data_IF_244659571064
#
_entry.id   IF_244659571064
#
_cell.length_a   1.000
_cell.length_b   1.000
_cell.length_c   1.000
_cell.angle_alpha   90.00
_cell.angle_beta   90.00
_cell.angle_gamma   90.00
#
_symmetry.space_group_name_H-M   'P 1'
#
loop_
_entity.id
_entity.type
_entity.pdbx_description
1 polymer ?
#
# COMPACT_ATOMS: atom_id res chain seq x y z
N UNK A 1 51.89 -3.39 33.50
CA UNK A 1 51.74 -2.55 32.16
C UNK A 1 51.61 -3.52 31.43
N UNK A 2 52.51 -4.01 31.07
CA UNK A 2 52.70 -4.97 29.94
C UNK A 2 51.49 -5.99 29.92
N UNK A 3 50.72 -6.73 30.64
CA UNK A 3 49.89 -8.03 30.63
C UNK A 3 48.88 -7.41 30.33
N UNK A 4 48.71 -5.70 30.46
CA UNK A 4 46.89 -5.81 29.93
C UNK A 4 47.33 -4.71 28.46
N UNK A 5 48.18 -4.51 27.91
CA UNK A 5 48.04 -3.86 26.53
C UNK A 5 47.95 -5.47 25.86
N UNK A 6 48.43 -6.44 25.80
CA UNK A 6 48.28 -7.74 25.05
C UNK A 6 46.92 -8.06 25.36
N UNK A 7 46.04 -8.33 26.35
CA UNK A 7 44.40 -8.63 26.77
C UNK A 7 43.33 -7.50 25.91
N UNK A 8 44.01 -6.00 25.74
CA UNK A 8 43.25 -5.48 24.93
C UNK A 8 43.27 -5.26 23.70
N UNK A 9 44.84 -5.74 22.84
CA UNK A 9 44.92 -6.38 21.54
C UNK A 9 44.23 -7.47 21.45
N UNK A 10 44.00 -8.59 21.59
CA UNK A 10 43.53 -9.67 21.74
C UNK A 10 41.58 -9.82 21.44
N UNK A 11 41.41 -8.82 22.05
CA UNK A 11 40.04 -8.69 22.15
C UNK A 11 39.51 -7.58 21.03
N UNK A 12 40.53 -6.80 20.49
CA UNK A 12 40.09 -5.71 19.52
C UNK A 12 40.21 -6.62 18.54
N UNK A 13 41.60 -7.67 17.79
CA UNK A 13 41.57 -8.66 16.84
C UNK A 13 39.86 -9.57 17.07
N UNK A 14 39.82 -10.19 18.06
CA UNK A 14 38.34 -11.16 18.00
C UNK A 14 37.02 -9.93 17.56
N UNK A 15 37.31 -8.70 17.86
CA UNK A 15 36.00 -7.52 17.18
C UNK A 15 36.04 -7.54 15.59
N UNK A 16 37.13 -7.28 15.15
CA UNK A 16 37.75 -7.11 13.93
C UNK A 16 37.64 -8.51 12.88
N UNK A 17 37.51 -9.65 13.52
CA UNK A 17 37.43 -10.52 12.77
C UNK A 17 36.11 -11.27 12.68
N UNK A 18 35.28 -10.85 13.69
CA UNK A 18 33.71 -11.26 13.52
C UNK A 18 32.68 -10.08 12.70
N UNK A 19 33.31 -8.89 12.22
CA UNK A 19 32.33 -8.20 12.20
C UNK A 19 32.10 -8.35 10.27
N UNK A 20 33.19 -8.72 10.12
CA UNK A 20 32.80 -8.70 8.31
C UNK A 20 31.68 -10.03 8.13
N UNK A 21 31.03 -10.81 8.93
CA UNK A 21 30.49 -11.86 8.47
C UNK A 21 28.92 -11.25 8.65
N UNK A 22 28.59 -10.38 9.28
CA UNK A 22 26.80 -9.64 9.69
C UNK A 22 26.47 -8.87 8.90
N UNK A 23 27.70 -8.48 7.92
CA UNK A 23 27.37 -7.13 7.22
C UNK A 23 27.37 -7.85 5.53
N UNK A 24 26.87 -8.71 5.42
CA UNK A 24 26.04 -9.09 3.60
C UNK A 24 25.16 -7.86 3.33
N UNK A 25 25.69 -6.98 2.32
CA UNK A 25 24.39 -5.64 2.11
C UNK A 25 23.20 -6.89 1.80
N UNK A 26 22.13 -6.35 2.44
CA UNK A 26 21.14 -6.74 1.61
C UNK A 26 20.77 -6.39 0.48
N UNK A 27 20.87 -7.04 -0.69
CA UNK A 27 20.64 -6.50 -2.04
C UNK A 27 18.91 -7.19 -1.90
N UNK A 28 18.50 -6.17 -1.36
CA UNK A 28 16.87 -6.61 -1.92
C UNK A 28 17.02 -6.61 -3.33
N UNK A 29 16.90 -7.84 -3.73
CA UNK A 29 16.85 -8.82 -4.93
C UNK A 29 15.38 -7.73 -5.77
N UNK A 30 15.81 -7.11 -6.88
CA UNK A 30 14.51 -6.90 -7.64
C UNK A 30 13.37 -7.82 -8.59
N UNK A 31 13.64 -9.06 -8.14
CA UNK A 31 13.46 -10.34 -8.42
C UNK A 31 12.17 -10.55 -8.13
N UNK A 32 11.70 -9.79 -7.00
CA UNK A 32 10.68 -10.50 -6.05
C UNK A 32 9.28 -9.81 -6.77
N UNK A 33 9.17 -9.75 -7.75
CA UNK A 33 7.90 -9.21 -8.24
C UNK A 33 7.44 -10.38 -9.85
N UNK A 34 8.14 -11.27 -10.41
CA UNK A 34 8.45 -11.88 -11.42
C UNK A 34 7.54 -13.19 -11.34
N UNK A 35 7.58 -13.74 -10.18
CA UNK A 35 6.15 -14.63 -10.44
C UNK A 35 4.61 -14.45 -9.60
N UNK A 36 4.23 -13.92 -10.44
CA UNK A 36 2.74 -13.90 -10.13
C UNK A 36 2.21 -15.34 -11.12
N UNK A 37 1.43 -16.30 -10.42
CA UNK A 37 0.75 -17.32 -11.27
C UNK A 37 -0.23 -16.90 -11.90
N UNK A 38 -0.60 -15.90 -12.26
CA UNK A 38 -1.87 -15.35 -12.92
C UNK A 38 -1.65 -13.84 -13.55
N UNK A 39 -0.39 -14.21 -14.16
CA UNK A 39 -0.04 -12.88 -15.36
C UNK A 39 -1.33 -13.19 -16.57
N UNK A 40 -1.90 -14.44 -16.70
CA UNK A 40 -3.03 -14.09 -17.87
C UNK A 40 -4.32 -13.51 -17.04
N UNK A 41 -5.08 -13.35 -15.97
CA UNK A 41 -5.72 -12.57 -16.25
C UNK A 41 -5.47 -11.01 -15.88
N UNK A 42 -4.23 -10.34 -16.28
CA UNK A 42 -3.88 -9.09 -16.16
C UNK A 42 -3.96 -8.51 -17.25
N UNK A 43 -4.19 -9.65 -18.73
CA UNK A 43 -4.20 -9.16 -20.00
C UNK A 43 -5.15 -8.79 -20.17
N UNK A 44 -5.19 -7.54 -20.25
CA UNK A 44 -6.16 -6.29 -21.45
C UNK A 44 -7.86 -6.81 -20.05
N UNK A 45 -7.96 -5.51 -19.34
CA UNK A 45 -8.94 -4.83 -19.26
C UNK A 45 -8.80 -4.00 -20.64
N UNK A 46 -10.08 -3.82 -21.39
CA UNK A 46 -9.59 -3.29 -22.70
C UNK A 46 -9.80 -1.67 -22.50
N UNK A 47 -8.74 -0.98 -22.27
CA UNK A 47 -8.66 0.26 -22.06
C UNK A 47 -9.36 1.39 -22.48
N UNK A 48 -10.30 0.55 -23.31
CA UNK A 48 -11.31 1.54 -24.18
C UNK A 48 -12.64 0.56 -24.56
N UNK A 49 -13.47 0.72 -23.74
CA UNK A 49 -14.69 -0.07 -23.56
C UNK A 49 -16.03 1.21 -23.68
N UNK A 50 -16.29 1.53 -24.97
CA UNK A 50 -17.68 2.85 -24.78
C UNK A 50 -18.39 2.04 -24.02
N UNK A 51 -19.16 3.01 -23.00
CA UNK A 51 -20.10 2.80 -22.70
C UNK A 51 -21.39 2.04 -23.34
N UNK A 52 -22.04 1.01 -23.60
CA UNK A 52 -22.69 0.23 -24.44
C UNK A 52 -23.95 0.69 -24.00
N UNK A 53 -24.54 1.62 -23.15
CA UNK A 53 -25.66 2.36 -22.19
C UNK A 53 -25.90 3.29 -21.63
N UNK A 54 -25.77 4.31 -22.30
CA UNK A 54 -25.74 6.16 -21.64
C UNK A 54 -27.07 6.30 -21.00
N UNK A 55 -27.40 5.25 -19.91
CA UNK A 55 -29.09 5.80 -19.45
C UNK A 55 -27.98 7.67 -18.68
N UNK A 56 -28.91 8.51 -19.34
CA UNK A 56 -28.69 9.51 -18.51
C UNK A 56 -29.18 9.69 -16.95
N UNK A 57 -27.98 8.97 -16.33
CA UNK A 57 -28.10 9.61 -14.77
C UNK A 57 -27.39 10.02 -14.11
N UNK A 58 -28.69 11.35 -13.96
CA UNK A 58 -28.19 12.84 -13.29
C UNK A 58 -27.29 12.85 -12.25
N UNK A 59 -25.99 12.47 -12.19
CA UNK A 59 -25.04 11.93 -11.06
C UNK A 59 -24.66 13.55 -10.72
N UNK A 60 -25.14 13.74 -9.26
CA UNK A 60 -24.61 14.88 -8.57
C UNK A 60 -22.84 14.58 -8.47
N UNK A 61 -21.86 13.99 -9.11
CA UNK A 61 -20.49 14.12 -8.96
C UNK A 61 -19.73 14.85 -9.84
N UNK A 62 -18.65 15.19 -9.55
CA UNK A 62 -17.70 15.98 -10.67
C UNK A 62 -17.37 14.87 -11.72
N UNK A 63 -16.96 13.17 -11.09
CA UNK A 63 -16.74 11.72 -11.80
C UNK A 63 -17.29 10.74 -11.46
N UNK A 64 -17.92 10.04 -12.66
CA UNK A 64 -18.53 8.93 -12.09
C UNK A 64 -18.06 7.50 -12.73
N UNK A 65 -18.07 6.01 -12.38
CA UNK A 65 -17.54 5.20 -13.38
C UNK A 65 -18.75 4.34 -12.59
N UNK A 66 -19.45 3.47 -13.49
CA UNK A 66 -19.88 1.86 -12.79
C UNK A 66 -19.37 1.00 -13.73
N UNK A 67 -18.30 0.09 -13.34
CA UNK A 67 -17.76 -1.32 -13.64
C UNK A 67 -18.04 -2.54 -13.20
N UNK A 68 -18.56 -3.12 -13.81
CA UNK A 68 -18.65 -5.17 -13.53
C UNK A 68 -17.16 -5.17 -13.19
N UNK A 69 -17.20 -5.72 -12.30
CA UNK A 69 -15.52 -5.84 -11.41
C UNK A 69 -15.10 -7.50 -12.01
N UNK A 70 -15.72 -8.21 -12.74
CA UNK A 70 -14.84 -9.78 -13.16
C UNK A 70 -14.56 -9.23 -14.83
N UNK A 71 -15.32 -8.35 -15.67
CA UNK A 71 -14.87 -7.92 -16.89
C UNK A 71 -14.35 -7.09 -17.33
N UNK A 72 -14.77 -5.89 -16.11
CA UNK A 72 -13.82 -4.61 -16.41
C UNK A 72 -14.54 -3.44 -17.09
N UNK A 73 -16.00 -4.23 -17.76
CA UNK A 73 -16.84 -3.52 -18.58
C UNK A 73 -16.96 -2.28 -17.79
N UNK A 74 -17.08 -1.09 -18.75
CA UNK A 74 -17.56 0.06 -18.05
C UNK A 74 -19.29 0.40 -18.88
N UNK A 75 -20.24 0.32 -17.57
CA UNK A 75 -21.43 0.48 -17.92
C UNK A 75 -21.92 1.71 -18.04
N UNK A 76 -21.48 2.56 -17.06
CA UNK A 76 -21.75 4.23 -17.20
C UNK A 76 -20.00 4.80 -16.82
N UNK A 77 -20.23 6.05 -17.47
CA UNK A 77 -19.27 6.84 -17.06
C UNK A 77 -19.49 8.44 -17.28
N UNK A 78 -18.86 9.15 -16.06
CA UNK A 78 -19.57 10.30 -16.07
C UNK A 78 -17.87 10.97 -15.87
N UNK A 79 -17.08 11.68 -16.81
CA UNK A 79 -15.49 12.70 -16.57
C UNK A 79 -14.93 11.25 -15.93
N UNK A 80 -14.81 9.85 -16.53
CA UNK A 80 -14.07 9.08 -15.79
C UNK A 80 -12.58 9.31 -15.57
N UNK A 81 -11.97 10.05 -16.51
CA UNK A 81 -10.60 10.48 -16.66
C UNK A 81 -10.37 11.64 -15.91
N UNK A 82 -10.99 12.14 -15.42
CA UNK A 82 -10.95 14.05 -14.79
C UNK A 82 -10.38 13.19 -13.51
N UNK A 83 -9.09 14.00 -13.65
CA UNK A 83 -7.80 14.06 -12.47
C UNK A 83 -8.42 14.63 -11.19
N UNK A 84 -8.36 13.86 -10.07
CA UNK A 84 -9.15 14.62 -8.63
C UNK A 84 -7.70 13.94 -7.39
N UNK A 85 -8.16 14.74 -6.62
CA UNK A 85 -7.58 14.33 -5.18
C UNK A 85 -8.54 13.34 -4.73
N UNK A 86 -7.98 12.28 -4.17
CA UNK A 86 -8.72 11.26 -3.78
C UNK A 86 -8.88 11.14 -2.62
N UNK A 87 -7.98 11.50 -1.72
CA UNK A 87 -8.52 11.91 -0.11
C UNK A 87 -8.78 10.39 0.45
N UNK A 88 -9.36 10.04 1.35
CA UNK A 88 -9.15 8.78 2.07
C UNK A 88 -9.59 7.17 0.49
N UNK A 89 -9.89 7.61 -0.11
CA UNK A 89 -10.01 6.69 -1.51
C UNK A 89 -8.50 6.15 -1.37
N UNK A 90 -7.54 6.72 -1.33
CA UNK A 90 -6.60 5.92 -1.02
C UNK A 90 -6.19 5.08 -0.60
N UNK A 91 -6.78 5.03 0.59
CA UNK A 91 -6.37 3.86 1.09
C UNK A 91 -7.12 2.05 0.44
N UNK A 92 -7.72 2.52 -0.51
CA UNK A 92 -8.36 1.25 -1.40
C UNK A 92 -6.87 0.85 -1.50
N UNK A 93 -5.98 1.62 -2.02
CA UNK A 93 -4.76 0.75 -2.71
C UNK A 93 -4.18 0.46 -1.64
N UNK A 94 -3.76 1.31 -0.57
CA UNK A 94 -2.96 0.57 0.70
C UNK A 94 -3.43 -0.68 1.25
N UNK A 95 -5.20 -0.93 1.31
CA UNK A 95 -5.61 -1.83 1.83
C UNK A 95 -4.93 -3.30 0.78
N UNK A 96 -5.26 -2.89 -0.79
CA UNK A 96 -4.67 -3.45 -1.65
C UNK A 96 -3.38 -4.69 -1.24
N UNK A 97 -2.86 -3.61 -1.23
CA UNK A 97 -1.38 -4.21 -0.63
C UNK A 97 -0.99 -4.76 0.20
N UNK A 98 -2.06 -4.46 1.67
CA UNK A 98 -1.78 -5.24 2.79
C UNK A 98 -2.45 -6.46 2.75
N UNK A 99 -3.51 -6.80 1.89
CA UNK A 99 -4.02 -7.77 1.64
C UNK A 99 -3.47 -9.04 1.05
N UNK A 100 -2.34 -8.24 -0.24
CA UNK A 100 -1.41 -8.76 -0.58
C UNK A 100 -0.66 -9.39 -0.24
N UNK A 101 0.40 -9.01 1.17
CA UNK A 101 0.74 -9.16 2.08
C UNK A 101 0.93 -10.22 2.63
N UNK A 102 -0.51 -9.84 3.22
CA UNK A 102 -0.71 -11.22 4.01
C UNK A 102 -1.01 -12.76 3.33
N UNK A 103 -1.84 -12.51 1.99
CA UNK A 103 -1.59 -13.69 1.24
C UNK A 103 -0.16 -13.96 0.93
N UNK A 104 0.69 -13.26 0.89
CA UNK A 104 2.22 -13.88 0.50
C UNK A 104 2.73 -14.32 2.01
N UNK A 105 1.90 -14.29 2.78
CA UNK A 105 2.70 -14.60 4.55
C UNK A 105 3.48 -13.81 5.23
N UNK A 106 3.70 -12.48 4.32
CA UNK A 106 4.36 -11.49 5.23
C UNK A 106 4.09 -10.63 6.54
N UNK A 107 2.77 -10.83 6.52
CA UNK A 107 2.45 -10.43 7.72
C UNK A 107 0.98 -11.75 7.91
N UNK A 108 0.50 -11.50 9.39
CA UNK A 108 -1.05 -12.24 9.87
C UNK A 108 -1.75 -11.38 9.92
N UNK A 109 -2.85 -12.21 10.23
CA UNK A 109 -3.92 -10.66 11.17
C UNK A 109 -3.59 -10.63 12.73
N UNK A 110 -2.69 -11.94 13.31
CA UNK A 110 -2.53 -12.10 14.54
C UNK A 110 -0.79 -10.97 14.62
N UNK A 111 -0.17 -10.85 13.62
CA UNK A 111 1.14 -10.02 13.69
C UNK A 111 0.49 -8.81 14.41
N UNK A 112 1.68 -8.30 15.17
CA UNK A 112 1.98 -6.94 15.95
C UNK A 112 2.63 -6.04 15.27
N UNK A 113 1.91 -4.82 15.30
CA UNK A 113 2.72 -3.95 14.24
C UNK A 113 2.87 -2.59 15.81
N UNK A 114 4.01 -2.15 15.79
CA UNK A 114 4.53 -1.15 16.81
C UNK A 114 4.55 0.07 16.06
N UNK A 115 3.67 1.21 16.77
CA UNK A 115 3.27 2.29 16.14
C UNK A 115 5.04 3.35 15.87
N UNK A 116 4.87 3.40 14.66
CA UNK A 116 6.21 4.73 14.77
C UNK A 116 5.85 6.06 15.42
N UNK A 117 6.69 6.96 15.73
CA UNK A 117 6.66 8.21 15.61
C UNK A 117 5.82 8.91 14.59
N UNK A 118 6.49 8.64 13.36
CA UNK A 118 5.61 8.83 11.81
C UNK A 118 3.95 8.65 11.89
N UNK A 119 3.69 7.40 12.20
CA UNK A 119 2.37 6.73 12.04
C UNK A 119 1.50 7.36 13.24
N UNK A 120 2.16 7.90 14.90
CA UNK A 120 1.70 8.27 15.68
C UNK A 120 1.83 10.04 15.03
N UNK A 121 2.09 10.56 14.46
CA UNK A 121 2.08 12.21 13.88
C UNK A 121 1.13 12.41 12.81
N UNK A 122 0.17 11.47 12.50
CA UNK A 122 -0.41 11.32 11.38
C UNK A 122 -1.96 13.04 11.61
N UNK A 123 -2.06 13.19 10.67
CA UNK A 123 -3.05 14.36 11.05
C UNK A 123 -4.51 13.51 10.35
N UNK A 124 -5.51 14.06 10.04
CA UNK A 124 -7.25 13.97 10.23
C UNK A 124 -8.07 12.85 10.68
N UNK A 125 -8.52 12.01 10.41
CA UNK A 125 -9.20 10.95 10.89
C UNK A 125 -7.74 9.98 11.43
N UNK A 126 -7.96 9.69 12.56
CA UNK A 126 -6.59 8.77 13.52
C UNK A 126 -7.72 8.17 14.77
N UNK A 127 -6.90 7.00 15.40
CA UNK A 127 -7.53 6.40 16.21
C UNK A 127 -6.48 6.77 17.30
N UNK A 128 -5.89 7.89 17.25
CA UNK A 128 -4.64 7.95 18.27
C UNK A 128 -3.62 7.09 18.97
N UNK A 129 -2.97 6.42 18.22
CA UNK A 129 -2.12 5.85 18.29
C UNK A 129 -0.84 6.41 18.89
N UNK A 130 -0.36 5.73 20.25
CA UNK A 130 1.02 6.69 20.95
C UNK A 130 2.49 5.65 20.34
N UNK A 131 2.90 6.41 20.30
CA UNK A 131 4.90 6.27 20.00
C UNK A 131 4.66 4.88 20.77
N UNK A 132 4.99 3.81 19.92
CA UNK A 132 5.31 2.14 20.62
C UNK A 132 4.21 1.58 20.85
N UNK A 133 3.11 1.99 20.71
CA UNK A 133 1.88 1.26 21.32
C UNK A 133 1.64 0.22 19.61
N UNK A 134 1.45 -1.33 20.14
CA UNK A 134 1.47 -2.24 19.71
C UNK A 134 -0.26 -2.79 19.80
N UNK A 135 -0.48 -2.99 18.26
CA UNK A 135 -2.13 -3.25 17.68
C UNK A 135 -1.32 -4.63 16.71
N UNK A 136 -2.33 -5.34 16.79
CA UNK A 136 -2.34 -6.47 15.72
C UNK A 136 -2.80 -5.84 14.27
N UNK A 137 -2.68 -6.69 13.10
CA UNK A 137 -3.02 -5.99 12.12
C UNK A 137 -4.50 -5.84 11.52
N UNK A 138 -4.87 -6.93 12.37
CA UNK A 138 -6.89 -7.25 12.29
C UNK A 138 -7.29 -5.39 13.24
N UNK A 139 -7.09 -5.66 13.81
CA UNK A 139 -7.44 -4.52 14.64
C UNK A 139 -6.86 -2.81 14.11
N UNK A 140 -5.53 -3.00 13.61
CA UNK A 140 -5.43 -1.64 12.67
C UNK A 140 -6.29 -1.79 11.05
N UNK A 141 -6.54 -2.81 10.71
CA UNK A 141 -7.17 -2.96 9.44
C UNK A 141 -8.68 -2.51 9.73
N UNK A 142 -9.02 -3.23 10.88
CA UNK A 142 -10.58 -2.42 11.41
C UNK A 142 -10.67 -0.85 11.54
N UNK A 143 -9.43 -0.22 11.82
CA UNK A 143 -9.25 1.13 12.33
C UNK A 143 -8.86 1.80 10.70
N UNK A 144 -8.29 1.48 10.15
CA UNK A 144 -8.33 2.20 8.79
C UNK A 144 -8.83 1.97 8.05
N UNK A 145 -10.48 0.93 7.88
CA UNK A 145 -11.74 0.36 7.15
C UNK A 145 -12.55 1.75 7.85
N UNK A 146 -12.65 1.28 8.99
CA UNK A 146 -14.13 2.07 9.77
C UNK A 146 -13.84 2.94 10.00
N UNK A 147 -13.05 3.40 10.75
CA UNK A 147 -12.60 4.67 10.92
C UNK A 147 -12.00 5.45 9.83
N UNK A 148 -11.60 4.94 8.85
CA UNK A 148 -10.69 5.47 8.22
C UNK A 148 -8.91 6.30 8.47
N UNK A 149 -8.59 5.60 9.57
CA UNK A 149 -7.72 5.70 10.60
C UNK A 149 -6.02 6.12 9.79
N UNK A 150 -5.72 7.36 9.40
CA UNK A 150 -4.54 7.70 8.92
C UNK A 150 -3.14 7.25 9.86
N UNK A 151 -2.91 7.03 11.03
CA UNK A 151 -2.08 6.82 11.89
C UNK A 151 -2.26 4.80 11.45
N UNK A 152 -3.29 4.26 11.92
CA UNK A 152 -3.39 2.80 12.01
C UNK A 152 -3.18 2.72 9.76
N UNK A 153 -3.31 2.90 9.12
CA UNK A 153 -3.00 2.88 7.54
C UNK A 153 -1.35 3.15 7.59
N UNK A 154 -0.83 4.01 8.15
CA UNK A 154 0.20 4.22 8.28
C UNK A 154 1.40 3.14 8.68
N UNK A 155 0.69 3.26 10.02
CA UNK A 155 1.65 2.11 10.51
C UNK A 155 1.52 0.63 9.69
N UNK A 156 0.20 -0.17 9.34
CA UNK A 156 0.28 -1.00 8.87
C UNK A 156 1.47 -0.85 7.09
N UNK A 157 1.67 0.08 6.85
CA UNK A 157 2.22 0.53 5.54
C UNK A 157 3.34 0.48 5.74
N UNK A 158 3.99 0.65 6.95
CA UNK A 158 5.62 0.61 7.46
C UNK A 158 5.90 -1.21 7.82
N UNK A 159 5.04 -1.36 8.40
CA UNK A 159 4.50 -3.15 8.52
C UNK A 159 4.90 -3.90 7.38
N UNK A 160 4.82 -3.44 6.38
CA UNK A 160 4.45 -4.32 4.89
C UNK A 160 6.11 -3.65 4.52
N UNK A 161 6.41 -2.46 4.29
CA UNK A 161 7.49 -1.87 3.14
C UNK A 161 8.68 -1.54 4.02
N UNK A 162 9.13 -1.20 5.42
CA UNK A 162 9.64 -0.56 6.21
C UNK A 162 9.29 0.83 6.80
N UNK A 163 8.97 1.62 5.71
CA UNK A 163 8.34 2.91 5.71
C UNK A 163 7.28 3.34 4.36
N UNK A 164 6.76 4.48 5.10
CA UNK A 164 5.65 5.30 4.51
C UNK A 164 6.24 5.29 2.99
N UNK A 165 7.58 6.31 2.33
CA UNK A 165 8.42 6.25 0.95
C UNK A 165 8.41 5.14 0.66
N UNK A 166 8.81 4.07 1.10
CA UNK A 166 8.93 2.38 0.30
C UNK A 166 7.62 1.38 -0.03
N UNK A 167 6.25 1.83 1.24
CA UNK A 167 5.32 1.81 0.89
C UNK A 167 4.56 2.53 -0.53
N UNK A 168 4.67 4.06 -0.48
CA UNK A 168 4.14 4.55 -2.03
C UNK A 168 5.09 4.19 -3.49
N UNK A 169 6.19 4.09 -2.99
CA UNK A 169 6.53 3.14 -4.46
C UNK A 169 5.64 1.92 -4.77
N UNK A 170 6.26 1.24 -3.79
CA UNK A 170 4.84 -0.23 -4.12
C UNK A 170 3.09 0.03 -4.11
N UNK A 171 3.08 1.71 -4.12
CA UNK A 171 1.60 1.92 -4.44
C UNK A 171 1.70 2.10 -5.86
N UNK A 172 2.41 2.68 -6.28
CA UNK A 172 2.75 3.48 -7.49
C UNK A 172 3.44 2.69 -8.27
N UNK A 173 3.95 1.31 -8.26
CA UNK A 173 4.12 0.13 -8.98
C UNK A 173 2.90 -0.03 -9.40
N UNK A 174 2.03 -0.56 -8.25
CA UNK A 174 0.73 -1.23 -8.09
C UNK A 174 -0.05 -0.44 -9.23
N UNK A 175 -0.25 0.78 -9.10
CA UNK A 175 -1.17 1.79 -9.92
C UNK A 175 -0.62 1.24 -11.37
N UNK A 176 0.87 1.45 -11.79
CA UNK A 176 1.10 1.05 -12.90
C UNK A 176 1.14 -0.62 -13.39
N UNK A 177 1.59 -1.20 -12.87
CA UNK A 177 0.91 -3.05 -13.24
C UNK A 177 -0.49 -2.88 -13.53
N UNK A 178 -1.09 -2.05 -12.72
CA UNK A 178 -3.06 -1.99 -12.93
C UNK A 178 -3.57 -1.45 -14.16
N UNK A 179 -2.80 -1.03 -14.56
CA UNK A 179 -2.79 -0.02 -15.79
C UNK A 179 -3.58 1.51 -15.65
N UNK A 180 -3.60 1.99 -14.17
CA UNK A 180 -4.08 2.84 -13.83
C UNK A 180 -2.63 4.12 -14.11
N UNK A 181 -3.45 4.93 -15.46
CA UNK A 181 -2.73 5.67 -16.09
C UNK A 181 -2.68 7.00 -15.55
N UNK A 182 -3.38 7.37 -14.94
CA UNK A 182 -3.65 9.16 -14.11
C UNK A 182 -3.79 9.11 -12.86
N UNK A 183 -2.97 8.19 -12.00
CA UNK A 183 -2.81 7.98 -10.64
C UNK A 183 -1.62 8.50 -10.19
N UNK A 184 -1.63 8.73 -9.13
CA UNK A 184 0.21 9.33 -8.70
C UNK A 184 -0.56 9.38 -7.12
N UNK A 185 0.28 8.32 -6.67
CA UNK A 185 0.13 8.39 -4.93
C UNK A 185 1.86 9.01 -4.39
N UNK A 186 0.97 9.92 -3.28
CA UNK A 186 2.00 10.71 -2.61
C UNK A 186 2.76 10.20 -1.37
N UNK A 187 1.38 9.76 -0.19
CA UNK A 187 1.61 9.56 0.57
C UNK A 187 0.03 7.92 1.12
N UNK A 188 0.01 7.47 2.02
CA UNK A 188 -0.50 5.67 1.69
C UNK A 188 -2.12 6.01 2.64
N UNK A 189 -1.95 7.14 3.13
CA UNK A 189 -3.83 7.71 3.64
C UNK A 189 -4.87 8.77 2.96
N UNK A 190 -3.95 9.11 1.96
CA UNK A 190 -4.74 10.20 1.29
C UNK A 190 -4.94 11.65 1.95
N UNK A 191 -3.40 11.78 2.88
CA UNK A 191 -4.01 13.19 2.89
C UNK A 191 -3.20 14.50 1.76
N UNK A 192 -4.14 15.73 1.76
CA UNK A 192 -3.90 16.62 0.62
C UNK A 192 -1.82 16.75 0.58
N UNK A 193 -1.29 16.54 -0.54
CA UNK A 193 -0.04 16.48 -1.29
C UNK A 193 -0.29 16.71 -2.86
N UNK A 194 0.44 17.89 -3.29
CA UNK A 194 1.15 18.04 -4.66
C UNK A 194 1.18 16.90 -5.70
N UNK A 195 0.44 16.72 -6.70
CA UNK A 195 0.61 15.75 -7.30
C UNK A 195 -0.46 14.11 -6.99
N UNK A 196 -0.71 14.17 -5.49
CA UNK A 196 -1.49 13.40 -5.15
C UNK A 196 -3.21 13.14 -6.02
N UNK A 197 -3.32 12.44 -6.78
CA UNK A 197 -4.64 12.31 -8.11
C UNK A 197 -4.70 10.78 -8.22
N UNK A 198 -5.92 10.98 -8.42
CA UNK A 198 -6.53 9.92 -9.09
C UNK A 198 -7.42 10.24 -10.32
N UNK A 199 -8.14 9.20 -10.55
CA UNK A 199 -9.51 9.24 -11.51
C UNK A 199 -10.49 8.40 -11.62
N UNK A 200 -11.92 8.38 -11.53
CA UNK A 200 -12.60 7.96 -10.80
C UNK A 200 -12.92 6.37 -11.89
N UNK A 201 -12.25 6.06 -13.06
CA UNK A 201 -11.70 5.09 -13.46
C UNK A 201 -10.80 4.28 -12.98
N UNK A 202 -9.68 4.75 -12.67
CA UNK A 202 -8.67 4.04 -11.69
C UNK A 202 -9.20 3.77 -10.70
N UNK A 203 -9.76 3.74 -10.15
CA UNK A 203 -10.85 4.03 -8.49
C UNK A 203 -11.00 2.46 -8.83
N UNK A 204 -12.02 2.59 -10.12
CA UNK A 204 -12.78 1.69 -10.07
C UNK A 204 -11.98 0.37 -10.48
N UNK A 205 -11.15 0.28 -11.04
CA UNK A 205 -9.37 -0.64 -11.60
C UNK A 205 -9.08 -1.33 -9.68
N UNK A 206 -8.77 -0.03 -9.57
CA UNK A 206 -7.98 -0.44 -8.10
C UNK A 206 -8.92 -1.51 -7.10
N UNK A 207 -9.96 -0.71 -7.20
CA UNK A 207 -11.19 -1.47 -6.25
C UNK A 207 -11.63 -2.73 -6.89
N UNK A 208 -11.58 -3.28 -8.33
CA UNK A 208 -12.11 -4.23 -8.64
C UNK A 208 -10.40 -5.16 -8.29
N UNK A 209 -9.81 -4.89 -8.11
CA UNK A 209 -8.54 -5.67 -7.72
C UNK A 209 -8.81 -6.21 -5.99
N UNK A 210 -8.91 -5.12 -5.28
CA UNK A 210 -9.12 -5.09 -3.85
C UNK A 210 -10.22 -5.91 -3.24
N UNK A 211 -11.53 -6.29 -3.97
CA UNK A 211 -12.72 -6.79 -3.96
C UNK A 211 -12.39 -8.25 -4.44
N UNK A 212 -11.35 -8.63 -4.48
CA UNK A 212 -10.93 -10.21 -5.03
C UNK A 212 -10.44 -10.76 -3.87
N UNK A 213 -9.99 -10.21 -2.55
CA UNK A 213 -9.41 -10.72 -1.82
C UNK A 213 -10.48 -10.89 -0.95
N UNK A 214 -10.39 -12.27 -0.55
CA UNK A 214 -11.77 -12.67 0.46
C UNK A 214 -11.78 -11.98 1.68
N UNK A 215 -10.88 -11.35 2.56
CA UNK A 215 -10.65 -10.84 4.16
C UNK A 215 -11.01 -9.91 4.06
N UNK A 216 -11.27 -8.91 2.78
CA UNK A 216 -11.75 -7.40 2.77
C UNK A 216 -13.43 -7.07 2.71
N UNK A 217 -14.17 -8.98 2.35
CA UNK A 217 -15.22 -9.15 2.65
C UNK A 217 -15.87 -9.44 3.80
N UNK A 218 -15.25 -9.74 4.58
CA UNK A 218 -15.64 -10.14 6.25
C UNK A 218 -15.68 -9.13 6.92
#
# INVERSE_FOLDING_TARGET
MKKHIKFLAAITAVFLLVMPLFCAPFTASADYYTEYPNSDLLTALPASATPTNTADLKIKAKAAVLMEPHTGQVLYAQNPDEKLAPASITKVMSLLLIMEAIEQGKLTLKTKVSCSEHAASMGGSQIWLEVNEEMTVDELLRASVIASANDATVALAEAVAGSEDAFVRLMNEKAAALGMKNTTFVNACGLDADGHLTTARDVAIMSSALIKHSLIKK
#
